data_IF_292906070353
#
_entry.id   IF_292906070353
#
_cell.length_a   1.000
_cell.length_b   1.000
_cell.length_c   1.000
_cell.angle_alpha   90.00
_cell.angle_beta   90.00
_cell.angle_gamma   90.00
#
_symmetry.space_group_name_H-M   'P 1'
#
loop_
_entity.id
_entity.type
_entity.pdbx_description
1 polymer ?
#
# COMPACT_ATOMS: atom_id res chain seq x y z
N UNK A 1 -16.50 4.47 -10.54
CA UNK A 1 -15.28 4.39 -9.98
C UNK A 1 -14.66 3.14 -9.99
N UNK A 2 -13.69 2.43 -10.28
CA UNK A 2 -13.38 1.24 -10.04
C UNK A 2 -11.72 1.01 -9.06
N UNK A 3 -11.26 -0.32 -8.34
CA UNK A 3 -10.42 0.05 -7.88
C UNK A 3 -9.43 -1.08 -8.75
N UNK A 4 -8.05 -1.28 -8.61
CA UNK A 4 -7.50 -2.15 -9.38
C UNK A 4 -6.25 -2.13 -8.26
N UNK A 5 -5.58 -3.60 -7.94
CA UNK A 5 -4.20 -3.69 -7.54
C UNK A 5 -3.11 -2.83 -8.18
N UNK A 6 -2.38 -2.60 -7.57
CA UNK A 6 -1.10 -1.19 -7.68
C UNK A 6 -0.47 -2.63 -8.58
N UNK A 7 -0.40 -3.79 -7.99
CA UNK A 7 0.54 -5.04 -9.13
C UNK A 7 -0.05 -5.06 -10.45
N UNK A 8 -1.31 -5.36 -10.41
CA UNK A 8 -2.13 -5.56 -11.99
C UNK A 8 -2.10 -4.19 -12.49
N UNK A 9 -2.49 -2.90 -11.75
CA UNK A 9 -2.15 -1.81 -13.32
C UNK A 9 -0.89 -1.44 -13.25
N UNK A 10 0.20 -1.92 -12.85
CA UNK A 10 1.60 -1.69 -13.28
C UNK A 10 1.98 -2.31 -14.28
N UNK A 11 0.99 -3.45 -14.55
CA UNK A 11 1.52 -4.39 -15.67
C UNK A 11 0.76 -3.45 -16.90
N UNK A 12 -0.41 -3.43 -16.90
CA UNK A 12 -0.98 -2.17 -17.92
C UNK A 12 -0.19 -0.69 -18.24
N UNK A 13 0.01 -0.16 -17.07
CA UNK A 13 0.58 1.26 -17.20
C UNK A 13 1.94 1.42 -16.49
N UNK A 14 2.89 1.90 -17.21
CA UNK A 14 4.26 2.36 -16.66
C UNK A 14 4.33 2.96 -15.13
N UNK A 15 5.32 2.00 -14.22
CA UNK A 15 5.83 2.45 -12.77
C UNK A 15 5.72 4.36 -12.80
N UNK A 16 6.65 4.99 -13.61
CA UNK A 16 6.97 6.16 -13.88
C UNK A 16 5.84 7.35 -13.94
N UNK A 17 4.77 6.82 -14.77
CA UNK A 17 3.17 7.27 -15.19
C UNK A 17 2.59 6.99 -14.24
N UNK A 18 2.25 6.07 -13.53
CA UNK A 18 1.72 5.78 -12.16
C UNK A 18 2.30 6.67 -11.16
N UNK A 19 3.46 6.82 -10.86
CA UNK A 19 4.30 7.55 -9.46
C UNK A 19 4.09 8.83 -9.66
N UNK A 20 4.23 9.78 -11.29
CA UNK A 20 3.45 11.24 -11.75
C UNK A 20 2.10 11.61 -11.19
N UNK A 21 1.36 10.27 -11.73
CA UNK A 21 -0.24 10.97 -11.07
C UNK A 21 -0.77 10.56 -10.31
N UNK A 22 0.05 9.90 -9.09
CA UNK A 22 -0.31 10.16 -7.94
C UNK A 22 1.01 11.33 -6.73
N UNK A 23 1.84 11.96 -7.74
CA UNK A 23 2.11 13.01 -6.90
C UNK A 23 3.55 12.09 -6.08
N UNK A 24 4.09 10.75 -6.42
CA UNK A 24 5.44 10.37 -5.65
C UNK A 24 6.46 9.85 -6.76
N UNK A 25 7.40 9.45 -5.82
CA UNK A 25 8.37 8.81 -6.62
C UNK A 25 8.23 7.61 -7.28
N UNK A 26 9.01 7.01 -8.60
CA UNK A 26 8.80 5.82 -9.21
C UNK A 26 9.49 4.71 -8.43
N UNK A 27 9.99 5.32 -7.67
CA UNK A 27 11.12 4.20 -6.41
C UNK A 27 10.11 4.00 -5.10
N UNK A 28 8.91 4.65 -4.63
CA UNK A 28 7.79 4.87 -3.97
C UNK A 28 6.78 3.59 -4.51
N UNK A 29 7.07 3.29 -5.81
CA UNK A 29 5.89 2.52 -6.25
C UNK A 29 6.57 0.91 -6.10
N UNK A 30 7.84 1.13 -6.69
CA UNK A 30 8.67 0.34 -6.22
C UNK A 30 8.87 -0.95 -5.31
N UNK A 31 9.23 0.28 -4.35
CA UNK A 31 9.17 0.03 -2.87
C UNK A 31 7.65 -0.57 -2.10
N UNK A 32 6.53 -0.06 -2.89
CA UNK A 32 5.15 -0.71 -2.50
C UNK A 32 5.12 -2.69 -3.04
N UNK A 33 5.40 -2.15 -4.42
CA UNK A 33 5.63 -3.84 -5.02
C UNK A 33 6.24 -4.63 -4.70
N UNK A 34 7.72 -4.08 -3.92
CA UNK A 34 8.49 -5.33 -3.54
C UNK A 34 8.37 -5.73 -2.00
N UNK A 35 7.55 -4.53 -1.49
CA UNK A 35 7.17 -5.03 -0.03
C UNK A 35 5.42 -5.57 0.02
N UNK A 36 4.78 -5.70 -1.00
CA UNK A 36 4.03 -6.68 -1.35
C UNK A 36 3.18 -5.70 -0.55
N UNK A 37 3.13 -4.58 -1.03
CA UNK A 37 1.96 -3.38 0.06
C UNK A 37 0.56 -3.74 -0.62
N UNK A 38 -0.32 -3.77 0.18
CA UNK A 38 -2.32 -4.23 -0.35
C UNK A 38 -3.00 -2.91 -0.63
N UNK A 39 -1.93 -2.37 -1.79
CA UNK A 39 -2.38 -0.62 -2.19
C UNK A 39 -3.36 -1.03 -3.84
N UNK A 40 -3.80 -0.18 -3.81
CA UNK A 40 -5.61 -0.24 -4.59
C UNK A 40 -5.26 1.55 -5.38
N UNK A 41 -4.87 1.20 -7.16
CA UNK A 41 -5.49 2.14 -7.54
C UNK A 41 -7.30 2.68 -7.51
N UNK A 42 -7.28 3.75 -8.11
CA UNK A 42 -8.91 3.86 -7.74
C UNK A 42 -8.98 4.76 -9.14
N UNK A 43 -9.43 4.52 -10.25
CA UNK A 43 -9.79 4.77 -11.50
C UNK A 43 -11.48 5.92 -11.72
N UNK A 44 -11.32 6.76 -12.22
CA UNK A 44 -12.71 7.38 -12.92
C UNK A 44 -13.35 5.95 -13.93
N UNK A 45 -14.66 6.61 -14.31
CA UNK A 45 -14.91 6.22 -15.40
C UNK A 45 -14.25 6.41 -17.06
N UNK A 46 -13.51 7.28 -16.97
CA UNK A 46 -13.01 7.96 -18.27
C UNK A 46 -11.33 6.93 -17.94
N UNK A 47 -10.98 6.36 -16.61
CA UNK A 47 -9.50 5.61 -17.16
C UNK A 47 -8.99 6.56 -16.10
N UNK A 48 -9.25 7.97 -15.76
CA UNK A 48 -8.31 9.04 -15.45
C UNK A 48 -7.76 8.27 -13.27
N UNK A 49 -6.43 8.72 -12.94
CA UNK A 49 -6.12 8.00 -11.87
C UNK A 49 -6.98 9.05 -10.72
N UNK A 50 -8.24 8.64 -9.65
CA UNK A 50 -8.33 9.46 -9.28
C UNK A 50 -7.75 9.32 -7.68
N UNK A 51 -6.90 8.20 -7.41
CA UNK A 51 -6.40 8.38 -5.99
C UNK A 51 -5.90 7.43 -5.80
N UNK A 52 -5.53 6.58 -4.79
CA UNK A 52 -4.86 5.45 -4.36
C UNK A 52 -5.17 5.15 -3.08
N UNK A 53 -5.18 3.61 -2.09
CA UNK A 53 -4.96 3.91 -0.98
C UNK A 53 -4.26 2.48 -0.40
N UNK A 54 -4.08 2.07 0.92
CA UNK A 54 -3.59 1.24 0.97
C UNK A 54 -4.32 0.39 2.12
N UNK A 55 -4.88 -1.24 2.02
CA UNK A 55 -4.90 -1.66 3.44
C UNK A 55 -4.36 -2.38 4.18
N UNK A 56 -4.47 -1.78 5.46
CA UNK A 56 -3.48 -2.37 6.45
C UNK A 56 -4.72 -2.85 7.34
N UNK A 57 -4.27 -4.14 8.00
CA UNK A 57 -4.91 -4.08 9.23
C UNK A 57 -4.87 -3.37 10.48
N UNK A 58 -6.12 -2.99 11.62
CA UNK A 58 -6.08 -2.27 11.86
C UNK A 58 -5.84 -3.28 13.95
N UNK A 59 -5.33 -2.76 15.03
CA UNK A 59 -4.28 -1.42 15.03
C UNK A 59 -3.37 -1.77 13.68
N UNK A 60 -2.78 -0.85 13.20
CA UNK A 60 -1.14 -0.65 12.16
C UNK A 60 -0.27 -1.15 12.59
N UNK A 61 0.25 -1.01 13.67
CA UNK A 61 1.18 -1.46 14.93
C UNK A 61 0.67 -2.31 15.51
N UNK A 62 1.33 -3.81 15.28
CA UNK A 62 1.82 -4.68 15.63
C UNK A 62 1.61 -4.26 17.30
N UNK A 63 1.05 -4.68 18.57
CA UNK A 63 0.82 -4.59 19.22
C UNK A 63 1.88 -5.11 19.58
N UNK A 64 2.77 -4.11 20.72
CA UNK A 64 4.36 -4.97 20.73
C UNK A 64 3.74 -5.63 22.12
N UNK A 65 3.90 -6.70 22.07
CA UNK A 65 3.86 -7.63 22.71
C UNK A 65 4.36 -7.96 24.34
N UNK A 66 3.34 -7.35 24.93
CA UNK A 66 3.43 -6.94 26.72
C UNK A 66 3.65 -8.81 26.97
N UNK A 67 4.68 -9.19 26.70
CA UNK A 67 4.52 -10.77 26.81
C UNK A 67 6.32 -11.20 27.64
N UNK A 68 6.21 -9.86 28.47
CA UNK A 68 7.84 -10.32 29.41
C UNK A 68 6.69 -9.46 30.53
N UNK A 69 6.01 -10.24 31.32
CA UNK A 69 5.88 -10.53 32.82
C UNK A 69 6.85 -11.25 33.78
N UNK A 70 7.77 -10.68 34.56
CA UNK A 70 8.80 -11.56 34.97
C UNK A 70 7.88 -12.70 36.16
N UNK A 71 6.97 -13.92 36.09
CA UNK A 71 7.28 -14.61 37.11
C UNK A 71 7.83 -14.06 38.24
N UNK A 72 7.31 -13.54 39.50
CA UNK A 72 7.95 -13.39 41.01
C UNK A 72 7.51 -14.24 41.55
N UNK A 73 8.73 -15.03 41.54
CA UNK A 73 8.79 -16.32 41.99
C UNK A 73 9.52 -16.15 43.76
N UNK A 74 8.88 -16.63 44.78
CA UNK A 74 9.34 -17.00 45.78
C UNK A 74 9.02 -15.63 47.07
#
# INVERSE_FOLDING_TARGET
MNETPLIKYVEKVPQPLVAKALGCTTGAIWQALQLARDVYIVTNDDGSISGAYEKKPFPGRKAHSMAQQPEVAV
#
